data_IF_089336167433
#
_entry.id   IF_089336167433
#
_cell.length_a   1.000
_cell.length_b   1.000
_cell.length_c   1.000
_cell.angle_alpha   90.00
_cell.angle_beta   90.00
_cell.angle_gamma   90.00
#
_symmetry.space_group_name_H-M   'P 1'
#
loop_
_entity.id
_entity.type
_entity.pdbx_description
1 polymer ?
#
# COMPACT_ATOMS: atom_id res chain seq x y z
N UNK A 1 64.67 30.00 58.78
CA UNK A 1 64.81 29.95 57.20
C UNK A 1 64.71 28.79 57.05
N UNK A 2 65.31 27.49 57.13
CA UNK A 2 65.34 26.10 56.75
C UNK A 2 64.16 25.50 56.58
N UNK A 3 63.30 25.37 58.27
CA UNK A 3 61.82 25.06 58.66
C UNK A 3 60.76 25.15 57.80
N UNK A 4 61.04 26.58 57.46
CA UNK A 4 59.82 27.44 56.63
C UNK A 4 59.73 26.77 55.85
N UNK A 5 60.99 26.89 54.96
CA UNK A 5 61.14 25.93 53.12
C UNK A 5 61.05 25.13 53.10
N UNK A 6 60.88 24.09 54.23
CA UNK A 6 60.43 22.55 54.46
C UNK A 6 58.89 22.46 54.55
N UNK A 7 58.37 23.26 55.25
CA UNK A 7 56.89 23.26 55.41
C UNK A 7 56.25 24.08 54.19
N UNK A 8 56.75 25.22 53.35
CA UNK A 8 56.17 25.29 52.19
C UNK A 8 56.39 24.21 51.25
N UNK A 9 57.50 23.62 51.30
CA UNK A 9 57.45 22.50 49.88
C UNK A 9 56.73 21.68 50.36
N UNK A 10 56.46 21.01 51.19
CA UNK A 10 55.33 20.04 51.96
C UNK A 10 54.16 20.42 51.21
N UNK A 11 53.56 21.38 51.74
CA UNK A 11 52.01 22.11 51.23
C UNK A 11 52.05 21.88 49.81
N UNK A 12 52.78 22.63 49.37
CA UNK A 12 53.14 22.43 47.34
C UNK A 12 53.05 20.87 47.05
N UNK A 13 53.41 19.97 47.22
CA UNK A 13 53.49 19.02 47.48
C UNK A 13 51.94 18.00 47.66
N UNK A 14 51.33 18.36 48.65
CA UNK A 14 50.15 17.96 48.84
C UNK A 14 49.12 18.79 47.97
N UNK A 15 49.21 20.35 47.86
CA UNK A 15 48.10 20.66 46.94
C UNK A 15 48.01 20.49 45.64
N UNK A 16 49.62 19.67 45.40
CA UNK A 16 49.82 19.15 43.48
C UNK A 16 49.26 17.67 43.67
N UNK A 17 49.29 16.93 44.39
CA UNK A 17 48.64 15.85 44.64
C UNK A 17 47.32 15.64 45.00
N UNK A 18 46.37 16.48 45.50
CA UNK A 18 45.14 17.14 45.59
C UNK A 18 44.79 17.21 43.97
N UNK A 19 45.21 18.39 43.63
CA UNK A 19 45.16 18.34 41.82
C UNK A 19 45.33 17.36 41.37
N UNK A 20 46.31 16.30 41.27
CA UNK A 20 46.09 15.34 40.50
C UNK A 20 45.43 14.07 41.11
N UNK A 21 44.54 14.02 42.42
CA UNK A 21 44.01 13.21 42.51
C UNK A 21 42.17 13.59 41.78
N UNK A 22 42.36 15.25 41.73
CA UNK A 22 41.13 15.90 41.00
C UNK A 22 40.76 15.74 39.66
N UNK A 23 42.19 15.58 39.01
CA UNK A 23 42.38 15.31 37.07
C UNK A 23 42.10 13.71 37.31
N UNK A 24 42.27 12.74 38.25
CA UNK A 24 42.15 11.35 38.21
C UNK A 24 40.62 11.26 38.67
N UNK A 25 40.13 11.56 39.24
CA UNK A 25 38.78 11.83 39.38
C UNK A 25 37.76 11.98 38.20
N UNK A 26 38.17 12.77 37.46
CA UNK A 26 37.64 13.53 36.52
C UNK A 26 37.66 12.77 35.28
N UNK A 27 38.74 11.89 34.74
CA UNK A 27 39.27 11.23 33.92
C UNK A 27 38.50 9.89 33.68
N UNK A 28 38.23 9.10 35.65
CA UNK A 28 37.47 8.61 35.64
C UNK A 28 36.33 8.98 35.29
N UNK A 29 35.35 9.54 35.37
CA UNK A 29 34.06 10.00 34.85
C UNK A 29 34.13 10.03 33.59
N UNK A 30 34.94 10.30 33.23
CA UNK A 30 34.94 10.85 31.62
C UNK A 30 34.94 9.31 30.94
N UNK A 31 35.82 8.30 31.72
CA UNK A 31 35.77 6.77 31.23
C UNK A 31 34.69 6.37 31.33
N UNK A 32 34.18 5.89 31.85
CA UNK A 32 32.88 5.51 32.38
C UNK A 32 31.81 5.95 31.64
N UNK A 33 31.80 7.09 31.25
CA UNK A 33 30.61 7.67 30.32
C UNK A 33 31.14 7.74 28.85
N UNK A 34 32.50 7.88 28.32
CA UNK A 34 32.51 7.03 26.87
C UNK A 34 32.55 5.58 27.04
N UNK A 35 32.60 4.61 27.89
CA UNK A 35 32.57 3.43 28.21
C UNK A 35 30.91 3.00 27.85
N UNK A 36 30.25 3.97 28.19
CA UNK A 36 28.29 4.33 28.64
C UNK A 36 27.81 4.31 26.99
N UNK A 37 28.90 5.64 26.21
CA UNK A 37 28.42 5.82 24.50
C UNK A 37 28.82 4.84 23.94
N UNK A 38 30.05 3.84 24.18
CA UNK A 38 30.18 2.76 22.88
C UNK A 38 29.83 1.89 23.39
N UNK A 39 29.14 1.66 24.36
CA UNK A 39 27.86 0.45 24.56
C UNK A 39 26.48 0.53 24.11
N UNK A 40 26.48 1.57 24.12
CA UNK A 40 25.10 2.36 23.50
C UNK A 40 24.91 2.44 21.81
N UNK A 41 26.01 3.06 21.53
CA UNK A 41 26.55 2.98 20.09
C UNK A 41 26.42 1.43 19.34
N UNK A 42 26.77 0.65 20.36
CA UNK A 42 27.13 -1.03 19.67
C UNK A 42 25.98 -1.60 19.91
N UNK A 43 25.09 -1.59 20.54
CA UNK A 43 23.29 -1.47 20.94
C UNK A 43 22.42 -0.77 19.51
N UNK A 44 22.87 0.18 19.03
CA UNK A 44 22.35 0.45 18.01
C UNK A 44 23.08 -0.10 16.49
N UNK A 45 24.31 -0.09 16.42
CA UNK A 45 24.59 -0.71 15.52
C UNK A 45 23.97 -2.66 15.16
N UNK A 46 23.80 -2.97 16.46
CA UNK A 46 23.17 -4.30 16.40
C UNK A 46 21.75 -4.52 15.96
N UNK A 47 21.01 -3.06 16.52
CA UNK A 47 19.47 -3.09 16.46
C UNK A 47 19.11 -2.77 14.91
N UNK A 48 20.45 -2.20 14.37
CA UNK A 48 20.84 -1.70 12.37
C UNK A 48 20.75 -2.90 11.91
N UNK A 49 21.39 -3.46 12.02
CA UNK A 49 22.20 -4.61 11.67
C UNK A 49 21.06 -5.52 11.19
N UNK A 50 19.97 -5.83 12.73
CA UNK A 50 18.68 -7.11 12.17
C UNK A 50 17.87 -5.90 11.51
N UNK A 51 17.20 -4.88 11.53
CA UNK A 51 16.37 -4.05 10.54
C UNK A 51 17.04 -4.39 9.00
N UNK A 52 18.34 -4.36 9.12
CA UNK A 52 19.04 -4.26 7.68
C UNK A 52 18.38 -5.72 7.11
N UNK A 53 18.89 -6.82 8.00
CA UNK A 53 18.19 -8.08 7.55
C UNK A 53 16.69 -8.27 7.29
N UNK A 54 15.76 -7.66 7.94
CA UNK A 54 14.40 -7.86 8.17
C UNK A 54 14.01 -7.28 6.61
N UNK A 55 14.21 -5.92 6.52
CA UNK A 55 13.93 -5.05 5.41
C UNK A 55 14.56 -5.75 3.38
N UNK A 56 16.15 -6.74 4.09
CA UNK A 56 16.60 -7.54 2.91
C UNK A 56 15.69 -8.57 2.39
N UNK A 57 15.34 -9.13 3.85
CA UNK A 57 14.51 -10.57 3.23
C UNK A 57 13.13 -9.89 2.54
N UNK A 58 12.54 -8.93 3.07
CA UNK A 58 10.98 -8.51 2.34
C UNK A 58 11.39 -7.84 0.70
N UNK A 59 12.80 -7.21 0.78
CA UNK A 59 12.98 -6.77 -0.53
C UNK A 59 13.00 -7.77 -1.29
N UNK A 60 13.46 -9.29 -1.11
CA UNK A 60 14.22 -10.55 -2.02
C UNK A 60 12.54 -10.80 -1.88
N UNK A 61 11.44 -11.12 -1.02
CA UNK A 61 9.75 -11.56 -1.39
C UNK A 61 9.48 -10.72 -2.26
N UNK A 62 9.15 -9.66 -2.35
CA UNK A 62 8.84 -8.76 -3.25
C UNK A 62 9.36 -8.37 -4.61
N UNK A 63 10.50 -8.37 -4.66
CA UNK A 63 11.25 -8.70 -6.23
C UNK A 63 11.06 -10.33 -6.51
N UNK A 64 10.91 -11.06 -5.73
CA UNK A 64 10.50 -12.77 -6.37
C UNK A 64 9.07 -12.63 -6.62
N UNK A 65 7.81 -11.98 -5.92
CA UNK A 65 6.69 -12.13 -6.15
C UNK A 65 6.20 -10.87 -7.71
N UNK A 66 6.93 -9.45 -7.45
CA UNK A 66 6.87 -8.76 -8.74
C UNK A 66 7.61 -9.81 -9.91
N UNK A 67 8.49 -10.33 -10.48
CA UNK A 67 9.37 -10.95 -11.01
C UNK A 67 8.40 -12.15 -11.49
N UNK A 68 7.64 -13.16 -10.75
CA UNK A 68 6.49 -13.99 -10.61
C UNK A 68 5.12 -13.63 -11.65
N UNK A 69 4.57 -12.20 -10.65
CA UNK A 69 3.29 -11.77 -11.63
C UNK A 69 3.82 -10.57 -12.53
N UNK A 70 5.11 -10.24 -12.99
CA UNK A 70 5.31 -9.93 -14.17
C UNK A 70 4.48 -10.19 -15.37
N UNK A 71 4.84 -11.68 -16.13
CA UNK A 71 3.84 -12.12 -17.33
C UNK A 71 2.60 -12.14 -17.29
N UNK A 72 2.26 -11.97 -15.45
CA UNK A 72 0.46 -11.52 -15.61
C UNK A 72 -0.08 -10.63 -15.78
N UNK A 73 0.73 -9.82 -15.46
CA UNK A 73 0.45 -8.27 -15.94
C UNK A 73 0.42 -7.67 -16.97
N UNK A 74 1.66 -8.41 -17.89
CA UNK A 74 1.64 -8.27 -19.10
C UNK A 74 1.14 -9.00 -20.15
N UNK A 75 0.02 -10.04 -19.71
CA UNK A 75 -0.70 -10.49 -20.11
C UNK A 75 -2.47 -10.25 -20.26
N UNK A 76 -2.44 -9.80 -19.05
CA UNK A 76 -3.71 -9.35 -18.75
C UNK A 76 -4.05 -7.36 -18.65
N UNK A 77 -3.59 -6.90 -19.44
CA UNK A 77 -2.92 -5.30 -19.62
C UNK A 77 -4.62 -4.84 -19.49
N UNK A 78 -4.52 -3.59 -19.53
CA UNK A 78 -5.42 -2.55 -19.59
C UNK A 78 -7.01 -2.87 -20.10
N UNK A 79 -6.70 -3.38 -21.13
CA UNK A 79 -7.84 -3.77 -22.04
C UNK A 79 -8.59 -5.07 -21.81
N UNK A 80 -8.02 -5.30 -20.61
CA UNK A 80 -8.76 -6.94 -20.39
C UNK A 80 -9.45 -6.59 -18.99
N UNK A 81 -9.59 -5.34 -18.31
CA UNK A 81 -10.26 -5.03 -17.27
C UNK A 81 -11.98 -6.19 -17.39
N UNK A 82 -12.59 -6.19 -18.38
CA UNK A 82 -13.49 -6.33 -18.57
C UNK A 82 -14.04 -8.18 -18.50
N UNK A 83 -12.54 -8.81 -18.62
CA UNK A 83 -12.27 -10.19 -18.63
C UNK A 83 -11.74 -10.93 -17.39
N UNK A 84 -11.43 -10.01 -16.48
CA UNK A 84 -10.09 -10.10 -15.34
C UNK A 84 -11.61 -11.00 -14.42
N UNK A 85 -12.36 -10.18 -14.61
CA UNK A 85 -13.85 -11.05 -13.40
C UNK A 85 -14.63 -11.92 -14.70
N UNK A 86 -14.70 -12.92 -14.33
CA UNK A 86 -16.23 -13.30 -15.23
C UNK A 86 -16.64 -14.26 -14.48
N UNK A 87 -18.12 -14.53 -14.86
CA UNK A 87 -19.05 -15.59 -13.94
C UNK A 87 -18.53 -16.80 -13.98
N UNK A 88 -19.07 -17.64 -13.09
CA UNK A 88 -18.36 -19.04 -12.47
C UNK A 88 -18.30 -20.14 -13.49
N UNK A 89 -19.75 -19.97 -13.80
CA UNK A 89 -20.35 -20.95 -14.59
C UNK A 89 -21.20 -20.41 -16.11
N UNK A 90 -21.85 -21.48 -17.37
CA UNK A 90 -22.12 -20.81 -18.33
C UNK A 90 -24.03 -20.35 -18.30
N UNK A 91 -24.40 -20.74 -17.11
CA UNK A 91 -25.49 -20.49 -16.52
C UNK A 91 -26.01 -18.83 -15.71
N UNK A 92 -24.35 -18.78 -15.45
CA UNK A 92 -24.34 -16.99 -14.62
C UNK A 92 -23.52 -16.47 -15.46
N UNK A 93 -23.51 -16.85 -16.15
CA UNK A 93 -22.84 -15.99 -17.96
C UNK A 93 -24.16 -16.14 -18.43
N UNK A 94 -25.08 -16.59 -18.55
CA UNK A 94 -26.44 -16.13 -18.95
C UNK A 94 -27.16 -15.35 -18.88
N UNK A 95 -27.19 -15.71 -17.56
CA UNK A 95 -27.92 -14.71 -16.21
C UNK A 95 -27.57 -13.36 -16.61
N UNK A 96 -26.23 -12.98 -16.34
CA UNK A 96 -25.30 -11.03 -16.36
C UNK A 96 -25.63 -11.01 -17.90
N UNK A 97 -25.84 -11.95 -18.90
CA UNK A 97 -26.35 -11.32 -20.48
C UNK A 97 -28.05 -11.01 -20.50
N UNK A 98 -29.12 -11.97 -19.68
CA UNK A 98 -29.84 -11.71 -19.68
C UNK A 98 -30.31 -10.00 -19.08
N UNK A 99 -29.74 -9.75 -17.98
CA UNK A 99 -29.68 -8.82 -17.04
C UNK A 99 -29.18 -7.54 -18.29
N UNK A 100 -27.89 -7.36 -18.59
CA UNK A 100 -27.46 -6.64 -19.69
C UNK A 100 -28.39 -6.05 -20.77
N UNK A 101 -28.95 -7.25 -20.99
CA UNK A 101 -29.55 -7.18 -22.23
C UNK A 101 -31.40 -6.48 -21.48
N UNK A 102 -31.46 -6.89 -20.75
CA UNK A 102 -33.02 -5.94 -19.92
C UNK A 102 -32.67 -4.52 -20.31
N UNK A 103 -31.38 -4.43 -19.19
CA UNK A 103 -31.08 -3.11 -18.95
C UNK A 103 -31.11 -1.81 -20.85
N UNK A 104 -30.02 -2.30 -21.37
CA UNK A 104 -29.85 -2.19 -22.94
C UNK A 104 -30.96 -1.35 -23.35
N UNK A 105 -31.98 -2.80 -23.28
CA UNK A 105 -33.46 -2.39 -24.17
C UNK A 105 -34.30 -1.45 -23.05
N UNK A 106 -34.28 -0.99 -22.33
CA UNK A 106 -34.60 0.07 -21.60
C UNK A 106 -33.96 1.51 -21.93
N UNK A 107 -32.92 1.80 -22.20
CA UNK A 107 -31.48 2.95 -22.78
C UNK A 107 -32.30 2.80 -24.09
N UNK A 108 -32.61 2.11 -25.22
CA UNK A 108 -32.87 2.18 -25.86
C UNK A 108 -34.27 2.32 -26.32
N UNK A 109 -35.13 2.12 -25.50
CA UNK A 109 -36.55 2.69 -25.59
C UNK A 109 -36.53 4.37 -24.79
N UNK A 110 -35.82 4.44 -23.93
CA UNK A 110 -35.75 5.89 -23.42
C UNK A 110 -35.49 6.77 -24.47
N UNK A 111 -33.85 6.47 -25.04
CA UNK A 111 -33.71 7.32 -26.38
C UNK A 111 -34.63 7.33 -27.71
N UNK A 112 -35.39 6.41 -27.72
CA UNK A 112 -37.00 6.60 -28.54
C UNK A 112 -37.50 7.45 -28.13
N UNK A 113 -37.85 7.69 -26.80
CA UNK A 113 -38.92 8.51 -26.58
C UNK A 113 -38.41 10.33 -26.40
N UNK A 114 -37.57 10.05 -26.57
CA UNK A 114 -36.58 11.51 -26.69
C UNK A 114 -36.65 11.48 -28.40
N UNK A 115 -36.08 10.74 -29.10
CA UNK A 115 -36.15 11.40 -30.61
C UNK A 115 -37.07 11.62 -31.03
N UNK A 116 -38.72 10.55 -30.45
CA UNK A 116 -39.56 11.03 -31.36
C UNK A 116 -40.39 12.49 -31.07
N UNK A 117 -39.91 12.43 -29.47
CA UNK A 117 -40.41 14.06 -29.37
C UNK A 117 -40.00 15.40 -29.45
N UNK A 118 -38.44 14.92 -30.05
CA UNK A 118 -37.64 16.11 -30.96
C UNK A 118 -37.82 15.76 -32.23
N UNK A 119 -38.87 15.21 -32.67
CA UNK A 119 -39.48 14.89 -33.89
C UNK A 119 -38.09 13.77 -35.19
N UNK A 120 -37.37 14.02 -34.49
CA UNK A 120 -35.88 13.15 -35.37
C UNK A 120 -36.61 11.74 -36.04
N UNK A 121 -37.83 11.14 -35.28
CA UNK A 121 -38.48 9.51 -35.49
C UNK A 121 -40.15 9.95 -35.44
N UNK A 122 -40.69 9.44 -36.81
CA UNK A 122 -42.06 9.52 -37.01
C UNK A 122 -42.48 8.72 -36.05
N UNK A 123 -43.66 8.72 -35.46
CA UNK A 123 -44.42 8.51 -34.45
C UNK A 123 -44.90 6.92 -35.17
N UNK A 124 -44.95 6.71 -35.95
CA UNK A 124 -45.29 5.13 -36.54
C UNK A 124 -44.38 4.03 -36.55
N UNK A 125 -43.45 4.76 -36.92
CA UNK A 125 -41.80 3.90 -36.81
C UNK A 125 -41.61 3.64 -35.06
N UNK A 126 -41.74 4.86 -34.56
CA UNK A 126 -41.39 4.82 -32.76
C UNK A 126 -42.08 3.70 -32.40
N UNK A 127 -43.68 3.58 -32.58
CA UNK A 127 -44.22 2.69 -31.91
C UNK A 127 -44.15 1.34 -32.20
N UNK A 128 -43.32 1.04 -33.81
CA UNK A 128 -43.14 -0.47 -34.39
C UNK A 128 -41.95 -0.68 -33.55
N UNK A 129 -40.61 0.25 -33.11
CA UNK A 129 -39.63 0.33 -32.49
C UNK A 129 -40.12 -0.82 -31.25
N UNK A 130 -40.53 0.19 -30.46
CA UNK A 130 -41.07 -0.02 -28.89
C UNK A 130 -41.73 -1.44 -28.82
N UNK A 131 -42.58 -1.33 -29.70
CA UNK A 131 -43.36 -2.70 -29.54
C UNK A 131 -42.26 -4.15 -29.91
N UNK A 132 -41.45 -4.11 -30.76
CA UNK A 132 -40.35 -5.28 -31.25
C UNK A 132 -39.39 -5.42 -29.77
N UNK A 133 -38.53 -4.19 -29.25
CA UNK A 133 -37.81 -4.01 -28.15
C UNK A 133 -38.65 -4.19 -27.13
N UNK A 134 -39.97 -3.98 -26.45
CA UNK A 134 -40.49 -4.25 -25.68
C UNK A 134 -41.08 -6.19 -25.43
N UNK A 135 -41.10 -6.63 -26.62
CA UNK A 135 -41.21 -8.06 -27.14
C UNK A 135 -40.06 -8.85 -26.60
N UNK A 136 -38.66 -8.44 -26.89
CA UNK A 136 -37.72 -8.82 -26.93
C UNK A 136 -37.34 -9.01 -25.13
N UNK A 137 -37.37 -7.53 -24.78
CA UNK A 137 -37.01 -7.60 -23.56
C UNK A 137 -38.47 -8.67 -22.64
N UNK A 138 -39.64 -8.84 -22.95
CA UNK A 138 -40.64 -9.96 -21.98
C UNK A 138 -39.61 -11.11 -22.02
N UNK A 139 -38.95 -11.70 -23.60
CA UNK A 139 -38.37 -12.99 -23.57
C UNK A 139 -36.58 -13.00 -22.46
N UNK A 140 -36.21 -11.44 -22.02
CA UNK A 140 -35.20 -11.52 -21.43
C UNK A 140 -35.54 -11.86 -20.07
N UNK A 141 -36.45 -11.38 -19.51
CA UNK A 141 -37.19 -11.29 -18.10
C UNK A 141 -37.50 -12.96 -18.10
N UNK A 142 -37.99 -13.31 -18.84
CA UNK A 142 -38.97 -14.71 -18.69
C UNK A 142 -38.01 -15.59 -18.81
N UNK A 143 -36.59 -15.19 -19.45
CA UNK A 143 -35.05 -16.32 -19.42
C UNK A 143 -34.91 -16.01 -17.95
N UNK A 144 -34.35 -14.87 -17.59
CA UNK A 144 -33.64 -14.67 -16.31
C UNK A 144 -34.76 -15.55 -15.31
N UNK A 145 -36.15 -15.38 -15.43
CA UNK A 145 -36.69 -15.84 -14.35
C UNK A 145 -36.99 -17.31 -14.05
N UNK A 146 -36.58 -17.71 -15.39
CA UNK A 146 -36.29 -19.19 -15.59
C UNK A 146 -34.82 -19.78 -14.83
N UNK A 147 -34.07 -18.97 -15.10
CA UNK A 147 -32.29 -19.05 -14.47
C UNK A 147 -32.23 -19.30 -13.03
N UNK A 148 -33.38 -18.50 -12.44
CA UNK A 148 -32.99 -18.08 -10.98
C UNK A 148 -33.68 -19.47 -10.49
#
# INVERSE_FOLDING_TARGET
MACADVAALRSASEAEMDALFAVQGELRVRGVAADGVVRRAGEEVDALERRLQDVTVAAYALEAWVAANRATVAAHGDAQAGAAVQPADALSVQRLECAAMDLALEDSMYALDEAVQGGAVPFSGYLRSVRALAREQFFQRALWTKLC
#
